data_IF_664105199593
#
_entry.id   IF_664105199593
#
_cell.length_a   1.000
_cell.length_b   1.000
_cell.length_c   1.000
_cell.angle_alpha   90.00
_cell.angle_beta   90.00
_cell.angle_gamma   90.00
#
_symmetry.space_group_name_H-M   'P 1'
#
loop_
_entity.id
_entity.type
_entity.pdbx_description
1 polymer ?
#
# COMPACT_ATOMS: atom_id res chain seq x y z
N UNK A 1 -34.69 28.53 27.14
CA UNK A 1 -34.66 26.78 27.60
C UNK A 1 -34.24 25.85 26.51
N UNK A 2 -32.87 26.35 25.69
CA UNK A 2 -32.64 26.34 24.68
C UNK A 2 -31.41 25.77 24.04
N UNK A 3 -30.60 25.30 24.86
CA UNK A 3 -29.56 25.47 24.55
C UNK A 3 -28.81 23.98 24.69
N UNK A 4 -29.21 22.85 25.12
CA UNK A 4 -28.56 21.75 25.96
C UNK A 4 -28.53 20.85 24.60
N UNK A 5 -29.25 20.92 23.04
CA UNK A 5 -29.39 19.68 22.94
C UNK A 5 -28.99 19.64 21.63
N UNK A 6 -27.83 20.55 21.39
CA UNK A 6 -27.00 20.44 20.26
C UNK A 6 -25.78 19.78 20.29
N UNK A 7 -25.24 19.31 21.54
CA UNK A 7 -23.81 18.99 21.99
C UNK A 7 -23.57 17.47 22.02
N UNK A 8 -25.17 17.14 22.40
CA UNK A 8 -25.30 15.84 22.63
C UNK A 8 -25.28 15.12 21.24
N UNK A 9 -25.71 15.27 20.05
CA UNK A 9 -25.85 14.87 18.79
C UNK A 9 -24.61 14.67 18.30
N UNK A 10 -23.48 15.95 18.45
CA UNK A 10 -22.41 15.99 17.84
C UNK A 10 -21.33 14.96 18.66
N UNK A 11 -21.72 15.33 19.83
CA UNK A 11 -20.57 13.78 20.18
C UNK A 11 -21.04 12.53 20.35
N UNK A 12 -22.12 11.92 19.97
CA UNK A 12 -22.78 10.50 19.60
C UNK A 12 -22.52 10.64 18.42
N UNK A 13 -22.57 11.65 17.55
CA UNK A 13 -22.04 11.16 15.89
C UNK A 13 -20.59 11.11 15.42
N UNK A 14 -19.90 11.83 16.38
CA UNK A 14 -18.28 11.56 17.14
C UNK A 14 -17.95 10.06 17.55
N UNK A 15 -18.70 9.53 18.52
CA UNK A 15 -18.80 8.14 18.99
C UNK A 15 -18.91 7.48 18.07
N UNK A 16 -20.13 6.85 17.67
CA UNK A 16 -20.06 6.33 16.01
C UNK A 16 -19.26 5.84 15.30
N UNK A 17 -18.53 7.55 14.68
CA UNK A 17 -17.54 7.13 13.72
C UNK A 17 -16.40 6.93 14.45
N UNK A 18 -16.23 6.75 15.35
CA UNK A 18 -14.96 6.13 15.79
C UNK A 18 -14.88 4.50 16.11
N UNK A 19 -16.08 4.06 15.93
CA UNK A 19 -16.07 2.53 16.52
C UNK A 19 -16.51 1.98 14.67
N UNK A 20 -16.88 2.38 13.88
CA UNK A 20 -15.64 2.02 12.83
C UNK A 20 -15.21 0.93 12.19
N UNK A 21 -15.06 -0.21 11.60
CA UNK A 21 -14.36 -1.40 11.45
C UNK A 21 -13.44 -0.26 10.80
N UNK A 22 -13.36 1.09 9.94
CA UNK A 22 -12.35 1.61 9.32
C UNK A 22 -12.06 2.41 10.82
N UNK A 23 -12.63 3.19 11.12
CA UNK A 23 -11.68 3.72 12.33
C UNK A 23 -10.53 2.70 13.38
N UNK A 24 -11.46 1.78 13.45
CA UNK A 24 -10.43 0.39 14.59
C UNK A 24 -9.36 0.28 13.69
N UNK A 25 -9.60 0.03 12.57
CA UNK A 25 -8.01 -0.56 11.32
C UNK A 25 -7.10 0.66 11.10
N UNK A 26 -7.81 2.25 11.19
CA UNK A 26 -6.77 3.10 11.00
C UNK A 26 -6.27 3.43 11.92
N UNK A 27 -6.57 3.17 13.63
CA UNK A 27 -6.28 2.88 14.82
C UNK A 27 -4.53 2.21 14.91
N UNK A 28 -5.14 1.15 14.54
CA UNK A 28 -4.56 0.03 14.46
C UNK A 28 -3.39 -0.10 13.70
N UNK A 29 -3.65 0.75 12.25
CA UNK A 29 -2.23 1.31 11.83
C UNK A 29 -1.60 2.56 12.40
N UNK A 30 -2.06 3.29 12.79
CA UNK A 30 -1.90 4.35 13.27
C UNK A 30 -0.96 4.41 13.97
N UNK A 31 -1.07 3.42 15.53
CA UNK A 31 -0.16 2.66 16.26
C UNK A 31 1.21 1.78 15.33
N UNK A 32 0.63 0.95 14.59
CA UNK A 32 2.00 0.18 14.09
C UNK A 32 3.44 1.41 13.25
N UNK A 33 2.53 2.01 12.66
CA UNK A 33 3.66 3.32 12.12
C UNK A 33 4.26 4.65 12.79
N UNK A 34 3.30 5.05 13.68
CA UNK A 34 3.33 6.35 14.42
C UNK A 34 4.16 5.71 15.36
N UNK A 35 3.39 4.88 16.57
CA UNK A 35 3.71 4.70 17.82
C UNK A 35 5.00 3.16 17.82
N UNK A 36 5.21 3.01 17.05
CA UNK A 36 5.89 1.21 17.10
C UNK A 36 7.40 2.01 16.23
N UNK A 37 7.26 3.60 15.71
CA UNK A 37 8.40 4.08 15.20
C UNK A 37 8.86 3.13 13.87
N UNK A 38 7.54 2.88 12.72
CA UNK A 38 8.25 2.25 11.48
C UNK A 38 9.42 2.56 10.88
N UNK A 39 10.08 2.06 10.35
CA UNK A 39 11.24 2.28 9.82
C UNK A 39 11.21 3.07 8.45
N UNK A 40 9.81 3.17 7.87
CA UNK A 40 9.67 4.05 6.85
C UNK A 40 9.15 4.91 6.88
N UNK A 41 10.13 6.27 6.80
CA UNK A 41 9.89 7.73 7.07
C UNK A 41 8.32 8.33 6.05
N UNK A 42 8.58 7.37 5.00
CA UNK A 42 7.35 7.87 3.57
C UNK A 42 5.87 7.71 4.93
N UNK A 43 5.90 5.75 5.01
CA UNK A 43 4.96 6.12 5.98
C UNK A 43 4.16 6.63 7.44
N UNK A 44 5.33 7.00 8.13
CA UNK A 44 5.18 7.84 8.92
C UNK A 44 4.71 9.70 8.74
N UNK A 45 5.08 10.17 7.80
CA UNK A 45 4.94 11.52 7.17
C UNK A 45 3.27 10.97 6.47
N UNK A 46 2.54 10.11 5.59
CA UNK A 46 1.67 10.26 5.49
C UNK A 46 0.55 9.99 6.37
N UNK A 47 0.99 9.23 7.54
CA UNK A 47 0.02 8.77 8.44
C UNK A 47 -0.07 10.02 9.32
N UNK A 48 1.39 10.86 9.81
CA UNK A 48 1.23 11.50 11.12
C UNK A 48 0.39 12.96 10.04
N UNK A 49 -0.18 12.88 9.16
CA UNK A 49 -0.61 14.16 7.80
C UNK A 49 -1.91 13.98 7.97
N UNK A 50 -2.10 12.58 8.35
CA UNK A 50 -3.68 12.20 8.15
C UNK A 50 -3.74 12.27 6.38
N UNK A 51 -2.66 11.51 5.89
CA UNK A 51 -2.77 11.70 4.28
C UNK A 51 -3.34 9.71 3.56
N UNK A 52 -3.39 9.65 4.41
CA UNK A 52 -3.55 7.92 4.15
C UNK A 52 -5.32 7.61 4.13
N UNK A 53 -5.78 7.12 2.97
CA UNK A 53 -7.07 7.16 2.17
C UNK A 53 -7.64 5.33 2.31
N UNK A 54 -7.45 5.04 3.95
CA UNK A 54 -7.83 3.83 4.13
C UNK A 54 -8.89 3.27 3.73
N UNK A 55 -9.48 2.03 3.56
CA UNK A 55 -10.64 1.19 2.87
C UNK A 55 -10.61 -0.29 3.55
N UNK A 56 -11.26 -0.46 3.66
CA UNK A 56 -11.67 -1.46 4.40
C UNK A 56 -12.34 -2.65 3.30
N UNK A 57 -11.74 -3.80 3.24
CA UNK A 57 -12.36 -4.94 2.34
C UNK A 57 -12.48 -6.42 2.77
N UNK A 58 -13.89 -6.78 2.51
CA UNK A 58 -14.34 -8.53 3.54
C UNK A 58 -12.53 -9.97 2.66
N UNK A 59 -12.23 -9.56 1.48
CA UNK A 59 -11.22 -10.86 1.07
C UNK A 59 -10.53 -10.58 -0.18
N UNK A 60 -9.30 -10.80 0.58
CA UNK A 60 -8.28 -10.38 -0.26
C UNK A 60 -8.37 -11.88 -1.23
N UNK A 61 -8.43 -11.18 -2.71
CA UNK A 61 -7.76 -12.51 -3.24
C UNK A 61 -9.53 -12.77 -3.94
N UNK A 62 -9.52 -11.61 -4.78
CA UNK A 62 -11.36 -11.95 -5.03
C UNK A 62 -11.77 -10.81 -6.26
N UNK A 63 -12.67 -11.37 -6.81
CA UNK A 63 -12.57 -10.49 -8.47
C UNK A 63 -13.88 -9.56 -7.65
N UNK A 64 -14.82 -9.48 -6.74
CA UNK A 64 -15.29 -8.82 -6.41
C UNK A 64 -15.19 -7.77 -5.29
N UNK A 65 -13.85 -8.11 -5.11
CA UNK A 65 -13.05 -7.23 -3.71
C UNK A 65 -12.34 -6.52 -5.00
N UNK A 66 -11.85 -6.77 -5.87
CA UNK A 66 -10.84 -5.93 -7.11
C UNK A 66 -11.73 -5.14 -7.61
N UNK A 67 -13.33 -5.16 -7.95
CA UNK A 67 -13.96 -4.08 -8.71
C UNK A 67 -14.16 -2.25 -7.63
N UNK A 68 -14.40 -3.29 -6.36
CA UNK A 68 -14.17 -2.09 -5.29
C UNK A 68 -13.26 -1.53 -4.78
N UNK A 69 -12.38 -2.02 -5.21
CA UNK A 69 -10.73 -1.48 -4.78
C UNK A 69 -10.65 -0.76 -6.06
N UNK A 70 -10.74 -0.80 -7.31
CA UNK A 70 -10.48 0.19 -8.33
C UNK A 70 -11.62 1.20 -8.32
N UNK A 71 -12.73 1.03 -7.90
CA UNK A 71 -13.74 2.07 -7.57
C UNK A 71 -13.10 3.21 -6.86
N UNK A 72 -12.51 2.59 -5.70
CA UNK A 72 -11.94 3.46 -4.81
C UNK A 72 -10.85 4.30 -5.41
N UNK A 73 -9.99 3.62 -5.94
CA UNK A 73 -8.60 3.66 -6.39
C UNK A 73 -9.26 4.87 -7.26
N UNK A 74 -9.61 4.60 -8.16
CA UNK A 74 -10.19 5.60 -9.37
C UNK A 74 -10.60 7.21 -8.69
N UNK A 75 -11.31 7.01 -7.95
CA UNK A 75 -11.55 8.38 -6.46
C UNK A 75 -10.20 8.58 -6.50
N UNK A 76 -9.73 8.28 -5.94
CA UNK A 76 -8.32 8.39 -4.98
C UNK A 76 -7.37 9.11 -6.40
N UNK A 77 -7.43 8.53 -7.19
CA UNK A 77 -5.88 8.92 -8.21
C UNK A 77 -7.11 10.25 -9.23
N UNK A 78 -8.48 10.76 -8.79
CA UNK A 78 -8.75 11.80 -9.52
C UNK A 78 -9.24 12.83 -8.56
N UNK A 79 -8.74 12.48 -7.15
CA UNK A 79 -8.56 13.54 -6.31
C UNK A 79 -7.41 13.65 -5.62
N UNK A 80 -6.12 13.05 -6.41
CA UNK A 80 -4.60 13.33 -6.41
C UNK A 80 -4.33 14.67 -7.03
N UNK A 81 -3.71 15.80 -6.03
CA UNK A 81 -3.47 16.79 -6.54
C UNK A 81 -1.80 16.53 -6.98
N UNK A 82 -1.58 16.33 -8.92
CA UNK A 82 -0.02 15.58 -9.38
C UNK A 82 0.87 16.88 -9.38
N UNK A 83 0.44 18.47 -8.77
CA UNK A 83 0.90 19.40 -9.25
C UNK A 83 1.39 20.14 -7.61
N UNK A 84 0.86 18.96 -6.32
CA UNK A 84 1.62 19.71 -5.56
C UNK A 84 2.63 18.81 -4.68
N UNK A 85 2.98 18.87 -3.78
CA UNK A 85 4.67 18.09 -3.29
C UNK A 85 3.71 17.25 -1.99
N UNK A 86 2.39 17.20 -2.17
CA UNK A 86 1.84 15.99 -0.92
C UNK A 86 2.30 14.55 -1.49
N UNK A 87 2.32 13.64 -0.64
CA UNK A 87 2.39 12.35 -0.72
C UNK A 87 1.16 11.48 -0.09
N UNK A 88 0.22 11.35 -0.22
CA UNK A 88 -0.55 10.22 -0.15
C UNK A 88 -0.45 8.74 -0.55
N UNK A 89 -1.03 8.15 0.06
CA UNK A 89 -1.01 6.33 0.01
C UNK A 89 -2.68 6.09 0.35
N UNK A 90 -3.09 5.05 -1.09
CA UNK A 90 -4.04 4.57 -0.59
C UNK A 90 -4.12 2.87 -0.06
N UNK A 91 -4.65 2.93 0.89
CA UNK A 91 -4.48 1.43 1.71
C UNK A 91 -5.88 0.25 1.94
N UNK A 92 -5.91 -0.86 1.24
CA UNK A 92 -6.66 -1.70 0.93
C UNK A 92 -6.07 -2.46 2.26
N UNK A 93 -7.13 -2.35 3.15
CA UNK A 93 -7.19 -3.62 4.31
C UNK A 93 -7.95 -5.07 4.09
N UNK A 94 -7.82 -5.72 5.00
CA UNK A 94 -8.46 -7.00 4.77
C UNK A 94 -8.42 -8.06 6.15
N UNK A 95 -9.38 -7.12 7.40
CA UNK A 95 -9.25 -7.80 8.49
C UNK A 95 -10.07 -8.63 8.68
N UNK A 96 -10.76 -10.02 8.10
CA UNK A 96 -11.44 -10.95 7.75
C UNK A 96 -10.46 -12.18 8.67
N UNK A 97 -9.27 -12.27 7.44
CA UNK A 97 -8.69 -13.18 8.12
C UNK A 97 -7.08 -12.93 8.31
N UNK A 98 -6.26 -13.16 9.22
CA UNK A 98 -5.06 -13.05 9.50
C UNK A 98 -4.04 -13.76 9.55
N UNK A 99 -4.57 -15.42 9.38
CA UNK A 99 -3.68 -16.36 9.68
C UNK A 99 -2.86 -16.82 8.21
N UNK A 100 -2.48 -15.94 7.95
CA UNK A 100 -1.74 -16.42 6.19
C UNK A 100 -0.04 -17.25 7.13
N UNK A 101 0.37 -17.72 5.79
CA UNK A 101 1.68 -18.19 5.71
C UNK A 101 2.41 -16.85 5.04
N UNK A 102 3.49 -16.18 4.51
CA UNK A 102 3.61 -15.48 3.90
C UNK A 102 3.66 -16.31 2.61
N UNK A 103 3.61 -17.65 2.32
CA UNK A 103 3.43 -17.75 0.47
C UNK A 103 2.14 -18.07 0.32
N UNK A 104 0.86 -18.16 1.14
CA UNK A 104 -0.35 -17.89 0.99
C UNK A 104 -0.46 -16.39 0.92
N UNK A 105 0.27 -15.80 1.74
CA UNK A 105 -0.54 -13.89 1.75
C UNK A 105 0.12 -13.30 -0.19
N UNK A 106 0.92 -14.39 -0.11
CA UNK A 106 2.20 -13.77 -1.82
C UNK A 106 1.31 -14.35 -2.94
N UNK A 107 0.44 -15.36 -2.68
CA UNK A 107 -0.51 -15.84 -3.62
C UNK A 107 -1.89 -15.13 -3.53
N UNK A 108 -2.37 -14.79 -2.65
CA UNK A 108 -3.74 -14.16 -2.95
C UNK A 108 -3.52 -13.07 -3.26
N UNK A 109 -2.42 -12.08 -2.66
CA UNK A 109 -1.71 -10.74 -3.48
C UNK A 109 -1.75 -10.62 -4.79
N UNK A 110 -1.41 -11.50 -5.09
CA UNK A 110 -0.91 -11.52 -7.22
C UNK A 110 -2.56 -11.64 -7.19
N UNK A 111 -3.33 -12.79 -6.82
CA UNK A 111 -4.23 -12.89 -7.17
C UNK A 111 -5.19 -11.74 -7.40
N UNK A 112 -5.03 -10.61 -6.15
CA UNK A 112 -6.12 -9.68 -5.98
C UNK A 112 -5.29 -8.82 -7.57
N UNK A 113 -4.29 -8.52 -7.65
CA UNK A 113 -3.78 -7.73 -8.50
C UNK A 113 -4.10 -7.95 -10.14
N UNK A 114 -4.14 -9.51 -10.21
CA UNK A 114 -4.17 -10.32 -11.43
C UNK A 114 -6.28 -10.17 -11.70
N UNK A 115 -7.17 -9.93 -10.36
CA UNK A 115 -8.15 -9.47 -10.72
C UNK A 115 -8.58 -8.16 -10.67
N UNK A 116 -7.76 -7.42 -10.41
CA UNK A 116 -7.82 -5.59 -10.49
C UNK A 116 -7.19 -5.33 -11.66
N UNK A 117 -6.17 -5.83 -12.68
CA UNK A 117 -5.49 -5.76 -14.06
C UNK A 117 -7.05 -6.34 -14.90
N UNK A 118 -7.43 -7.04 -14.38
CA UNK A 118 -8.80 -7.93 -15.17
C UNK A 118 -9.89 -6.72 -15.48
N UNK A 119 -10.58 -6.30 -14.61
CA UNK A 119 -11.46 -5.52 -14.11
C UNK A 119 -10.88 -4.25 -14.65
N UNK A 120 -9.83 -3.92 -14.84
CA UNK A 120 -9.54 -2.14 -15.00
C UNK A 120 -9.16 -2.14 -16.51
N UNK A 121 -10.06 -0.98 -17.26
CA UNK A 121 -10.41 -0.91 -18.49
C UNK A 121 -9.37 0.16 -19.23
N UNK A 122 -8.51 0.84 -18.15
CA UNK A 122 -7.82 2.02 -18.62
C UNK A 122 -6.44 1.29 -19.14
N UNK A 123 -5.50 1.94 -19.86
CA UNK A 123 -4.36 1.73 -20.58
C UNK A 123 -3.29 1.65 -19.22
N UNK A 124 -2.42 0.41 -19.50
CA UNK A 124 -1.12 0.77 -18.89
C UNK A 124 -0.59 1.82 -18.68
N UNK A 125 0.26 2.82 -17.59
CA UNK A 125 0.85 3.55 -17.63
C UNK A 125 2.03 3.80 -18.61
N UNK A 126 2.14 4.49 -19.54
CA UNK A 126 3.36 4.56 -20.54
C UNK A 126 4.86 4.81 -19.74
N UNK A 127 4.55 5.11 -18.85
CA UNK A 127 5.95 5.60 -17.76
C UNK A 127 6.89 3.91 -17.39
N UNK A 128 6.17 3.10 -17.18
CA UNK A 128 6.67 2.08 -16.76
C UNK A 128 6.17 0.73 -17.57
N UNK A 129 6.88 -0.55 -17.86
CA UNK A 129 6.79 -1.93 -18.13
C UNK A 129 5.48 -2.58 -17.49
N UNK A 130 4.71 -3.12 -18.82
CA UNK A 130 3.47 -4.12 -17.93
C UNK A 130 3.99 -5.62 -17.93
N UNK A 131 5.55 -5.90 -18.53
CA UNK A 131 6.33 -7.08 -18.32
C UNK A 131 6.76 -7.33 -16.65
N UNK A 132 6.39 -8.09 -16.27
CA UNK A 132 6.87 -8.07 -15.02
C UNK A 132 8.42 -8.68 -14.92
N UNK A 133 8.91 -9.02 -15.91
CA UNK A 133 10.03 -9.68 -16.00
C UNK A 133 10.77 -8.37 -16.00
N UNK A 134 10.57 -7.34 -16.72
CA UNK A 134 11.40 -6.38 -16.73
C UNK A 134 11.68 -5.59 -15.93
N UNK A 135 13.13 -4.72 -16.02
CA UNK A 135 13.53 -3.78 -14.85
C UNK A 135 12.40 -2.87 -14.48
N UNK A 136 12.03 -2.27 -15.37
CA UNK A 136 10.84 -1.32 -15.01
C UNK A 136 9.41 -1.13 -15.24
N UNK A 137 9.56 -2.93 -14.68
CA UNK A 137 8.36 -2.73 -13.86
C UNK A 137 7.48 -2.40 -12.97
N UNK A 138 6.13 -1.56 -13.05
CA UNK A 138 5.80 -1.27 -12.52
C UNK A 138 4.00 -1.01 -12.52
N UNK A 139 3.29 -1.77 -11.23
CA UNK A 139 1.80 -2.21 -11.53
C UNK A 139 1.42 -1.50 -11.91
N UNK A 140 0.23 -0.91 -12.85
CA UNK A 140 -0.59 -0.09 -13.07
C UNK A 140 -2.22 -0.55 -13.22
N UNK A 141 -3.03 0.99 -11.91
CA UNK A 141 -3.97 0.68 -12.37
C UNK A 141 -4.74 2.09 -12.76
N UNK A 142 -5.87 2.23 -13.47
CA UNK A 142 -6.51 3.60 -13.48
C UNK A 142 -5.40 4.52 -14.44
N UNK A 143 -4.93 3.80 -15.34
CA UNK A 143 -3.68 4.79 -16.04
C UNK A 143 -3.34 5.19 -15.15
N UNK A 144 -2.28 5.26 -14.25
CA UNK A 144 -1.08 5.37 -13.26
C UNK A 144 -0.54 4.18 -12.41
N UNK A 145 0.55 4.41 -12.95
CA UNK A 145 1.51 3.57 -12.12
C UNK A 145 1.86 3.71 -10.44
N UNK A 146 1.89 2.62 -9.93
CA UNK A 146 1.97 1.92 -8.38
C UNK A 146 3.09 0.94 -8.04
N UNK A 147 3.82 2.03 -7.20
CA UNK A 147 4.81 0.74 -6.06
C UNK A 147 3.41 -0.20 -4.77
N UNK A 148 3.90 -1.45 -5.14
CA UNK A 148 2.87 -2.25 -4.01
C UNK A 148 3.22 -2.32 -2.73
N UNK A 149 3.13 -2.29 -1.74
CA UNK A 149 3.36 -2.57 -0.20
C UNK A 149 2.71 -3.49 0.10
N UNK A 150 2.82 -5.14 0.54
CA UNK A 150 1.90 -6.34 0.72
C UNK A 150 2.42 -5.98 1.88
N UNK A 151 1.36 -6.08 3.28
CA UNK A 151 1.75 -6.74 4.45
C UNK A 151 1.00 -6.94 5.38
N UNK A 152 1.81 -8.01 6.11
CA UNK A 152 0.45 -8.94 7.18
C UNK A 152 1.29 -9.42 8.15
N UNK A 153 0.20 -9.81 9.46
CA UNK A 153 0.42 -9.77 10.69
C UNK A 153 1.73 -10.78 10.59
N UNK A 154 2.07 -12.19 9.63
CA UNK A 154 2.81 -13.22 9.82
C UNK A 154 3.91 -12.89 8.91
N UNK A 155 4.37 -11.69 8.69
CA UNK A 155 5.57 -11.52 7.80
C UNK A 155 6.83 -11.74 8.09
N UNK A 156 7.89 -12.14 7.88
CA UNK A 156 9.21 -12.42 8.71
C UNK A 156 9.81 -11.07 8.53
N UNK A 157 9.80 -9.65 8.23
CA UNK A 157 10.18 -8.86 7.98
C UNK A 157 9.02 -7.97 9.33
N UNK A 158 9.56 -7.36 10.23
CA UNK A 158 8.92 -6.86 11.24
C UNK A 158 8.32 -5.84 10.56
N UNK A 159 8.79 -4.55 9.64
CA UNK A 159 8.21 -3.55 8.85
C UNK A 159 7.13 -4.29 8.12
N UNK A 160 6.97 -5.49 7.74
CA UNK A 160 5.64 -5.45 7.15
C UNK A 160 4.54 -6.41 7.61
N UNK A 161 5.07 -6.23 9.04
CA UNK A 161 3.93 -7.05 10.54
C UNK A 161 2.73 -5.82 10.73
N UNK A 162 2.36 -5.47 9.91
CA UNK A 162 0.83 -5.11 10.10
C UNK A 162 -0.11 -5.37 11.09
N UNK A 163 -1.42 -4.80 11.62
CA UNK A 163 -2.40 -5.39 12.49
C UNK A 163 -3.16 -6.21 11.96
N UNK A 164 -3.32 -6.10 10.50
CA UNK A 164 -4.29 -6.83 9.76
C UNK A 164 -3.58 -7.37 8.46
N UNK A 165 -4.40 -7.99 7.34
CA UNK A 165 -3.57 -7.93 5.86
C UNK A 165 -3.64 -6.76 5.20
N UNK A 166 -3.00 -6.34 4.44
CA UNK A 166 -2.51 -4.60 3.64
C UNK A 166 -2.07 -4.93 2.22
N UNK A 167 -2.81 -4.36 1.73
CA UNK A 167 -1.75 -3.55 0.21
C UNK A 167 -1.97 -1.96 0.34
N UNK A 168 -0.65 -1.52 1.02
CA UNK A 168 -0.84 -0.17 0.22
C UNK A 168 -0.22 0.06 -1.70
N UNK A 169 -1.27 1.02 -2.09
CA UNK A 169 -0.73 1.61 -3.57
C UNK A 169 0.23 2.94 -3.18
N UNK A 170 1.04 3.61 -3.80
CA UNK A 170 1.71 4.49 -3.51
C UNK A 170 2.21 4.46 -5.02
N UNK A 171 1.58 6.18 -5.46
CA UNK A 171 1.98 6.37 -6.79
C UNK A 171 3.22 6.12 -7.16
N UNK A 172 3.92 5.85 -8.37
CA UNK A 172 5.17 5.80 -8.70
C UNK A 172 5.51 7.23 -9.61
N UNK A 173 4.63 7.94 -9.35
CA UNK A 173 5.25 9.40 -9.65
C UNK A 173 5.60 10.12 -8.45
N UNK A 174 5.12 9.80 -7.07
CA UNK A 174 5.73 10.31 -5.99
C UNK A 174 7.24 9.95 -5.47
N UNK A 175 7.84 9.21 -5.65
CA UNK A 175 9.30 8.27 -5.95
C UNK A 175 9.86 9.68 -7.18
N UNK A 176 9.40 9.44 -8.37
CA UNK A 176 9.87 10.57 -9.35
C UNK A 176 9.93 12.35 -9.20
N UNK A 177 8.98 12.70 -8.06
CA UNK A 177 8.95 13.91 -7.34
C UNK A 177 9.96 13.94 -6.72
N UNK A 178 10.37 12.79 -5.81
CA UNK A 178 11.52 12.86 -4.80
C UNK A 178 12.88 12.60 -5.37
N UNK A 179 13.20 12.20 -6.77
CA UNK A 179 14.59 12.13 -7.29
C UNK A 179 14.31 13.59 -7.81
N UNK A 180 13.31 14.38 -8.21
CA UNK A 180 13.31 15.78 -9.24
C UNK A 180 13.77 16.75 -8.26
N UNK A 181 13.43 16.50 -6.38
CA UNK A 181 13.75 17.57 -5.43
C UNK A 181 15.06 17.01 -5.02
N UNK A 182 15.73 16.24 -5.56
CA UNK A 182 17.26 15.48 -5.21
C UNK A 182 17.12 14.82 -3.82
N UNK A 183 16.04 14.65 -3.17
CA UNK A 183 15.63 14.10 -1.94
C UNK A 183 15.75 12.58 -1.87
N UNK A 184 15.66 11.56 -2.85
CA UNK A 184 15.55 10.66 -2.61
C UNK A 184 16.41 9.57 -2.48
N UNK A 185 17.44 9.95 -2.79
CA UNK A 185 18.83 9.03 -1.95
C UNK A 185 18.67 9.06 -0.77
N UNK A 186 18.56 10.41 -0.04
CA UNK A 186 18.74 10.79 1.48
C UNK A 186 17.56 9.91 2.32
N UNK A 187 16.36 10.04 1.82
CA UNK A 187 15.00 9.63 2.15
C UNK A 187 15.11 8.02 2.34
N UNK A 188 15.89 7.19 1.07
CA UNK A 188 15.84 5.98 0.86
C UNK A 188 17.05 5.39 2.16
N UNK A 189 18.19 6.15 1.94
CA UNK A 189 19.90 5.18 2.70
C UNK A 189 19.13 5.15 3.96
N UNK A 190 17.88 6.62 4.72
CA UNK A 190 17.90 6.78 5.63
C UNK A 190 16.58 5.50 5.95
N UNK A 191 15.80 5.47 5.38
CA UNK A 191 14.70 3.98 5.70
C UNK A 191 15.46 2.84 5.59
N UNK A 192 16.66 2.63 4.53
CA UNK A 192 17.43 1.50 5.18
C UNK A 192 18.00 1.20 6.25
N UNK A 193 18.78 2.45 6.61
CA UNK A 193 19.18 2.68 7.97
C UNK A 193 18.47 1.98 9.19
N UNK A 194 16.85 2.53 9.15
CA UNK A 194 15.96 1.95 10.08
C UNK A 194 16.10 0.61 10.21
N UNK A 195 15.38 0.38 8.91
CA UNK A 195 14.78 -1.07 8.49
C UNK A 195 15.64 -2.09 9.21
N UNK A 196 17.74 -1.69 9.11
CA UNK A 196 18.23 -2.74 9.10
C UNK A 196 18.66 -2.48 11.16
N UNK A 197 18.23 -1.16 11.86
CA UNK A 197 18.27 -0.88 12.93
C UNK A 197 16.90 -2.04 13.64
N UNK A 198 15.98 -2.44 13.12
CA UNK A 198 14.83 -2.84 13.67
C UNK A 198 14.91 -4.48 13.04
N UNK A 199 15.85 -4.56 12.09
CA UNK A 199 15.43 -6.13 11.80
C UNK A 199 16.72 -6.79 12.00
N UNK A 200 18.07 -6.10 12.23
CA UNK A 200 19.22 -6.66 12.05
C UNK A 200 19.58 -6.94 10.79
N UNK A 201 19.10 -6.46 9.79
CA UNK A 201 19.45 -6.53 7.91
C UNK A 201 18.54 -5.95 7.62
N UNK A 202 19.25 -5.23 6.48
CA UNK A 202 18.42 -3.88 5.34
C UNK A 202 17.32 -5.89 4.74
N UNK A 203 16.38 -5.09 3.66
CA UNK A 203 15.55 -6.28 3.15
C UNK A 203 16.29 -6.64 1.86
N UNK A 204 16.51 -7.65 1.69
CA UNK A 204 17.43 -7.85 0.63
C UNK A 204 16.39 -8.31 -0.65
N UNK A 205 15.28 -7.64 -0.55
CA UNK A 205 14.67 -7.53 -1.91
C UNK A 205 14.25 -5.74 -2.23
N UNK A 206 14.98 -5.31 -1.67
CA UNK A 206 14.80 -3.80 -1.63
C UNK A 206 15.95 -3.33 -2.80
N UNK A 207 15.42 -3.17 -4.00
CA UNK A 207 16.24 -2.89 -5.04
C UNK A 207 15.67 -1.25 -5.75
N UNK A 208 16.11 -0.59 -6.12
CA UNK A 208 15.55 0.90 -6.91
C UNK A 208 15.28 0.68 -7.71
N UNK A 209 14.28 1.52 -8.44
CA UNK A 209 13.50 1.19 -9.53
C UNK A 209 14.59 1.25 -10.82
N UNK A 210 14.41 0.22 -11.68
CA UNK A 210 15.41 -0.01 -13.17
C UNK A 210 16.28 -1.03 -12.54
N UNK A 211 16.76 -1.21 -11.63
CA UNK A 211 17.86 -2.07 -11.55
C UNK A 211 17.28 -3.75 -11.22
N UNK A 212 15.91 -4.22 -10.86
CA UNK A 212 15.22 -5.10 -10.76
C UNK A 212 14.02 -5.40 -11.14
N UNK A 213 12.80 -5.79 -11.11
CA UNK A 213 11.48 -5.58 -11.64
C UNK A 213 11.32 -5.09 -10.24
N UNK A 214 10.33 -4.45 -10.08
CA UNK A 214 9.83 -3.96 -8.38
C UNK A 214 8.70 -5.30 -7.71
N UNK A 215 8.44 -6.35 -9.24
CA UNK A 215 7.10 -7.40 -8.80
C UNK A 215 7.84 -8.47 -7.51
N UNK A 216 9.26 -8.83 -7.48
CA UNK A 216 9.79 -8.92 -6.16
C UNK A 216 9.82 -8.50 -5.40
N UNK A 217 9.26 -7.77 -4.73
CA UNK A 217 9.29 -6.65 -3.59
C UNK A 217 8.21 -6.55 -3.33
N UNK A 218 6.23 -6.86 -3.55
CA UNK A 218 5.33 -6.34 -3.57
C UNK A 218 4.90 -7.17 -2.38
N UNK A 219 5.18 -8.37 -2.36
CA UNK A 219 4.58 -9.75 -1.57
C UNK A 219 5.27 -8.88 -0.14
N UNK A 220 6.49 -8.85 0.15
CA UNK A 220 7.55 -8.49 1.39
C UNK A 220 8.56 -10.02 1.57
N UNK A 221 7.76 -11.15 0.92
CA UNK A 221 8.63 -12.39 1.14
C UNK A 221 9.59 -12.20 0.79
N UNK A 222 10.86 -12.51 0.92
CA UNK A 222 11.87 -13.34 0.77
C UNK A 222 12.45 -14.29 -0.70
N UNK A 223 12.47 -13.78 -2.05
CA UNK A 223 12.37 -14.49 -3.05
C UNK A 223 13.91 -15.32 -3.43
N UNK A 224 13.73 -16.15 -3.90
CA UNK A 224 15.24 -16.76 -4.54
C UNK A 224 15.08 -16.58 -5.71
N UNK A 225 15.64 -16.57 -6.73
CA UNK A 225 16.37 -16.30 -8.41
C UNK A 225 16.01 -17.30 -9.29
N UNK A 226 15.41 -18.03 -9.10
CA UNK A 226 14.34 -19.01 -9.46
C UNK A 226 12.78 -18.62 -9.17
N UNK A 227 12.28 -17.76 -8.62
CA UNK A 227 11.32 -16.94 -8.28
C UNK A 227 11.16 -16.58 -9.86
N UNK A 228 9.59 -16.82 -10.10
CA UNK A 228 8.67 -15.70 -11.33
C UNK A 228 7.78 -15.17 -10.94
N UNK A 229 7.37 -14.38 -11.23
CA UNK A 229 6.01 -13.44 -10.73
C UNK A 229 4.93 -14.30 -11.31
N UNK A 230 3.84 -14.33 -10.76
CA UNK A 230 2.67 -15.20 -10.97
C UNK A 230 1.38 -14.29 -11.86
N UNK A 231 1.85 -12.69 -11.88
CA UNK A 231 1.41 -11.38 -12.61
C UNK A 231 1.37 -11.91 -14.30
N UNK A 232 0.18 -12.14 -14.77
CA UNK A 232 0.24 -12.26 -16.39
C UNK A 232 -0.07 -10.88 -16.79
N UNK A 233 0.52 -10.19 -17.52
CA UNK A 233 -0.08 -8.99 -18.32
C UNK A 233 -0.91 -8.68 -19.64
N UNK A 234 -1.28 -10.31 -20.12
CA UNK A 234 -2.05 -10.45 -20.84
C UNK A 234 -3.63 -10.09 -20.63
N UNK A 235 -4.41 -9.39 -20.88
CA UNK A 235 -5.55 -9.36 -20.38
C UNK A 235 -6.48 -10.94 -21.43
N UNK A 236 -6.95 -11.72 -20.48
CA UNK A 236 -7.44 -13.10 -21.00
C UNK A 236 -8.99 -12.80 -21.66
#
# INVERSE_FOLDING_TARGET
MRFMRQDTHTKTKKLQLKNTPEAKVKASFNNFILEEDHPCLMAQTVFSMDKVDLHVYEDLGSKHTARKILKDLKNYIAAYDFESNDFLTFLATFPGRKDFTEKQFEDLLWKQLQFLHEVDDQPWDPAVSSDPENDNFSFSLGGKAFYMVGLHPNSSRKARQSPVPAIAFNLHWQFEKLREMGAYHTVRDKIRERDKDLQGSINPMLEDFGNTSEAKQYSGRKVGEEWKCPFLSGKM
#
